data_IF_511971701605
#
_entry.id   IF_511971701605
#
_cell.length_a   1.000
_cell.length_b   1.000
_cell.length_c   1.000
_cell.angle_alpha   90.00
_cell.angle_beta   90.00
_cell.angle_gamma   90.00
#
_symmetry.space_group_name_H-M   'P 1'
#
loop_
_entity.id
_entity.type
_entity.pdbx_description
1 polymer ?
#
# COMPACT_ATOMS: atom_id res chain seq x y z
N UNK A 1 37.87 1.36 -22.80
CA UNK A 1 36.97 2.39 -22.12
C UNK A 1 35.91 2.32 -23.14
N UNK A 2 34.40 1.95 -22.93
CA UNK A 2 33.56 1.65 -22.16
C UNK A 2 32.28 0.49 -22.94
N UNK A 3 32.87 -0.85 -22.46
CA UNK A 3 31.89 -1.62 -22.37
C UNK A 3 31.64 -2.99 -21.98
N UNK A 4 31.27 -2.29 -20.36
CA UNK A 4 31.08 -3.29 -19.75
C UNK A 4 29.50 -2.96 -18.80
N UNK A 5 28.60 -3.25 -18.88
CA UNK A 5 27.49 -3.52 -17.87
C UNK A 5 26.11 -2.97 -18.86
N UNK A 6 25.69 -3.80 -19.63
CA UNK A 6 24.22 -4.30 -19.81
C UNK A 6 24.24 -5.70 -19.92
N UNK A 7 24.28 -6.47 -18.87
CA UNK A 7 23.82 -7.74 -18.36
C UNK A 7 22.23 -7.43 -17.47
N UNK A 8 21.54 -7.13 -17.71
CA UNK A 8 20.52 -7.32 -16.77
C UNK A 8 20.18 -8.98 -16.54
N UNK A 9 21.08 -9.29 -15.71
CA UNK A 9 20.60 -10.25 -14.92
C UNK A 9 19.79 -10.48 -13.81
N UNK A 10 17.57 -10.47 -14.12
CA UNK A 10 17.21 -10.42 -12.84
C UNK A 10 16.56 -11.42 -12.91
N UNK A 11 16.96 -12.73 -13.02
CA UNK A 11 16.66 -14.22 -13.24
C UNK A 11 16.25 -14.38 -11.63
N UNK A 12 15.34 -14.19 -10.72
CA UNK A 12 14.60 -14.48 -9.38
C UNK A 12 13.08 -14.88 -9.66
N UNK A 13 13.86 -16.51 -9.41
CA UNK A 13 12.14 -17.10 -9.03
C UNK A 13 11.39 -16.56 -7.98
N UNK A 14 10.40 -15.85 -8.82
CA UNK A 14 9.08 -15.52 -8.16
C UNK A 14 8.57 -17.06 -7.94
N UNK A 15 8.90 -18.19 -7.24
CA UNK A 15 8.23 -19.32 -6.67
C UNK A 15 6.95 -18.92 -5.74
N UNK A 16 5.52 -18.28 -6.08
CA UNK A 16 4.34 -17.93 -5.33
C UNK A 16 3.94 -18.67 -6.15
N UNK A 17 2.62 -19.56 -5.95
CA UNK A 17 1.74 -20.50 -7.05
C UNK A 17 0.37 -19.48 -7.08
N UNK A 18 0.32 -18.99 -8.71
CA UNK A 18 -0.13 -18.43 -8.99
C UNK A 18 -1.82 -19.14 -9.50
N UNK A 19 -3.10 -19.47 -8.33
CA UNK A 19 -3.92 -20.69 -9.23
C UNK A 19 -4.20 -20.26 -10.38
N UNK A 20 -4.07 -21.21 -11.54
CA UNK A 20 -4.51 -21.27 -13.23
C UNK A 20 -6.11 -21.33 -12.62
N UNK A 21 -6.71 -20.22 -13.48
CA UNK A 21 -7.77 -20.17 -13.25
C UNK A 21 -8.07 -19.92 -14.76
N UNK A 22 -8.29 -20.50 -15.60
CA UNK A 22 -8.46 -21.61 -17.22
C UNK A 22 -10.15 -20.36 -17.35
N UNK A 23 -9.97 -19.34 -17.83
CA UNK A 23 -11.47 -18.82 -18.65
C UNK A 23 -11.11 -18.80 -19.97
N UNK A 24 -11.29 -19.59 -21.08
CA UNK A 24 -11.35 -19.13 -22.44
C UNK A 24 -12.78 -18.24 -22.42
N UNK A 25 -12.77 -17.69 -23.45
CA UNK A 25 -13.85 -17.21 -24.52
C UNK A 25 -14.58 -16.18 -24.13
N UNK A 26 -14.44 -15.35 -25.33
CA UNK A 26 -16.04 -13.98 -25.53
C UNK A 26 -15.68 -12.40 -25.09
N UNK A 27 -15.07 -12.16 -25.88
CA UNK A 27 -15.45 -10.22 -26.22
C UNK A 27 -16.82 -10.28 -25.81
N UNK A 28 -17.11 -9.17 -25.10
CA UNK A 28 -18.59 -8.41 -25.35
C UNK A 28 -17.97 -6.89 -24.67
N UNK A 29 -18.07 -5.99 -25.35
CA UNK A 29 -17.97 -4.47 -25.10
C UNK A 29 -19.31 -4.40 -23.92
N UNK A 30 -19.99 -3.52 -23.04
CA UNK A 30 -20.89 -2.69 -22.93
C UNK A 30 -20.59 -1.77 -21.33
N UNK A 31 -20.79 -0.91 -21.71
CA UNK A 31 -21.20 0.02 -20.97
C UNK A 31 -22.39 0.05 -20.24
N UNK A 32 -22.54 -0.09 -19.18
CA UNK A 32 -24.11 -0.19 -18.47
C UNK A 32 -24.00 0.65 -16.97
N UNK A 33 -24.29 1.90 -16.48
CA UNK A 33 -25.01 2.20 -15.61
C UNK A 33 -25.45 1.43 -14.27
N UNK A 34 -25.12 1.28 -13.34
CA UNK A 34 -25.88 1.13 -11.98
C UNK A 34 -26.30 2.29 -11.07
N UNK A 35 -27.03 2.87 -11.36
CA UNK A 35 -27.96 3.81 -10.55
C UNK A 35 -28.97 2.65 -9.53
N UNK A 36 -29.52 3.10 -8.49
CA UNK A 36 -30.75 2.47 -7.89
C UNK A 36 -30.50 1.54 -7.02
N UNK A 37 -30.29 1.65 -5.89
CA UNK A 37 -31.73 1.17 -4.74
C UNK A 37 -31.20 2.30 -3.80
N UNK A 38 -32.97 2.65 -3.19
CA UNK A 38 -32.81 3.49 -1.60
C UNK A 38 -33.62 2.27 -0.41
N UNK A 39 -33.29 2.94 0.44
CA UNK A 39 -34.29 2.51 2.00
C UNK A 39 -35.30 1.81 1.73
N UNK A 40 -35.84 1.07 2.63
CA UNK A 40 -36.70 2.04 3.99
C UNK A 40 -35.93 1.44 5.31
N UNK A 41 -35.99 1.79 6.41
CA UNK A 41 -37.42 2.90 7.16
C UNK A 41 -37.95 2.59 8.60
N UNK A 42 -37.52 3.06 9.81
CA UNK A 42 -38.48 2.86 10.79
C UNK A 42 -38.21 1.33 11.70
N UNK A 43 -38.98 1.21 13.13
CA UNK A 43 -38.36 1.68 14.68
C UNK A 43 -39.32 1.00 15.38
N UNK A 44 -38.99 0.21 16.46
CA UNK A 44 -40.24 -0.32 17.49
C UNK A 44 -39.06 -0.27 18.69
N UNK A 45 -39.17 -0.12 19.80
CA UNK A 45 -39.41 -0.13 21.29
C UNK A 45 -39.45 -1.16 22.13
N UNK A 46 -38.91 -1.46 23.11
CA UNK A 46 -39.48 -2.42 24.06
C UNK A 46 -38.93 -3.92 24.32
N UNK A 47 -38.27 -4.49 25.41
CA UNK A 47 -38.49 -4.47 26.72
C UNK A 47 -39.03 -5.62 27.10
N UNK A 48 -38.18 -6.62 27.86
CA UNK A 48 -37.85 -7.55 28.64
C UNK A 48 -37.78 -8.42 28.95
N UNK A 49 -36.78 -8.92 29.82
CA UNK A 49 -36.85 -10.61 31.13
C UNK A 49 -36.36 -11.58 30.32
N UNK A 50 -35.23 -12.01 30.93
CA UNK A 50 -35.33 -13.76 31.69
C UNK A 50 -34.64 -14.48 31.62
N UNK A 51 -33.55 -15.17 32.11
CA UNK A 51 -33.36 -16.20 32.23
C UNK A 51 -31.77 -17.06 31.28
N UNK A 52 -30.46 -17.21 31.63
CA UNK A 52 -29.99 -18.19 32.45
C UNK A 52 -29.53 -19.50 31.76
N UNK A 53 -28.33 -19.99 32.27
CA UNK A 53 -27.42 -21.25 31.76
C UNK A 53 -26.52 -21.41 30.58
N UNK A 54 -25.66 -20.97 30.48
CA UNK A 54 -24.31 -21.99 30.83
C UNK A 54 -23.70 -22.50 29.33
N UNK A 55 -22.33 -22.40 29.48
CA UNK A 55 -21.03 -23.14 28.71
C UNK A 55 -19.88 -22.18 29.12
N UNK A 56 -19.30 -22.46 30.10
CA UNK A 56 -18.04 -22.82 30.38
C UNK A 56 -16.77 -22.84 28.93
N UNK A 57 -15.76 -21.95 29.43
CA UNK A 57 -14.47 -21.64 29.16
C UNK A 57 -13.43 -21.74 27.88
N UNK A 58 -12.49 -21.18 27.82
CA UNK A 58 -11.53 -21.19 28.82
C UNK A 58 -10.72 -19.73 29.33
N UNK A 59 -10.33 -19.52 30.20
CA UNK A 59 -9.81 -18.09 30.81
C UNK A 59 -8.48 -18.33 30.13
N UNK A 60 -7.63 -17.18 30.19
CA UNK A 60 -6.31 -16.77 30.46
C UNK A 60 -6.14 -15.99 31.21
N UNK A 61 -5.80 -16.46 32.67
CA UNK A 61 -5.88 -16.28 33.98
C UNK A 61 -4.78 -14.69 34.66
N UNK A 62 -5.14 -14.31 35.09
CA UNK A 62 -4.56 -12.99 36.24
C UNK A 62 -4.54 -11.64 35.75
N UNK A 63 -5.90 -11.37 35.29
CA UNK A 63 -5.92 -10.11 36.26
C UNK A 63 -6.13 -9.79 37.47
N UNK A 64 -4.62 -9.08 37.73
CA UNK A 64 -4.74 -8.80 39.22
C UNK A 64 -5.22 -7.74 39.58
N UNK A 65 -6.64 -8.61 40.31
CA UNK A 65 -7.06 -6.68 41.25
C UNK A 65 -6.41 -6.46 42.17
N UNK A 66 -5.51 -5.14 41.44
CA UNK A 66 -4.74 -4.34 42.09
C UNK A 66 -5.92 -3.67 43.27
N UNK A 67 -5.47 -4.11 44.68
CA UNK A 67 -6.45 -2.85 45.34
C UNK A 67 -5.96 -1.61 45.13
N UNK A 68 -6.77 -0.47 45.17
CA UNK A 68 -7.21 0.65 44.75
C UNK A 68 -5.65 1.68 46.20
N UNK A 69 -6.18 0.92 47.25
CA UNK A 69 -5.20 1.13 48.01
C UNK A 69 -3.87 1.88 47.80
N UNK A 70 -3.69 1.04 46.99
CA UNK A 70 -2.03 0.41 47.31
C UNK A 70 -1.19 0.89 45.73
N UNK A 71 -2.49 2.03 45.05
CA UNK A 71 -1.76 2.72 44.03
C UNK A 71 -1.40 4.22 43.75
N UNK A 72 -1.96 4.60 45.91
CA UNK A 72 -1.35 6.03 46.39
C UNK A 72 -0.36 5.89 46.74
N UNK A 73 0.58 4.75 46.81
CA UNK A 73 1.96 4.87 47.50
C UNK A 73 2.81 4.29 45.89
N UNK A 74 3.94 5.51 45.78
CA UNK A 74 4.86 5.52 44.75
C UNK A 74 5.71 4.12 44.33
N UNK A 75 5.32 3.39 45.43
CA UNK A 75 5.63 2.02 45.20
C UNK A 75 4.92 1.17 44.31
N UNK A 76 3.67 1.04 44.85
CA UNK A 76 2.49 0.61 44.36
C UNK A 76 2.45 0.98 42.42
N UNK A 77 2.74 2.21 42.16
CA UNK A 77 3.05 2.64 40.84
C UNK A 77 3.86 1.54 40.23
N UNK A 78 5.07 1.91 40.69
CA UNK A 78 6.34 1.35 40.08
C UNK A 78 6.46 -0.10 39.75
N UNK A 79 5.57 -0.77 40.67
CA UNK A 79 5.23 -2.24 40.49
C UNK A 79 4.39 -2.94 39.73
N UNK A 80 3.09 -1.78 39.42
CA UNK A 80 2.78 -1.93 38.20
C UNK A 80 2.93 -1.72 37.20
N UNK A 81 3.48 -0.33 36.39
CA UNK A 81 4.79 -0.25 35.64
C UNK A 81 5.24 -1.33 34.97
N UNK A 82 5.95 -1.98 36.03
CA UNK A 82 7.53 -3.08 35.41
C UNK A 82 6.66 -4.29 34.93
N UNK A 83 5.28 -4.13 36.36
CA UNK A 83 4.37 -5.61 36.25
C UNK A 83 3.56 -5.64 35.32
N UNK A 84 2.96 -5.12 34.66
CA UNK A 84 1.68 -4.75 33.74
C UNK A 84 1.82 -3.72 32.43
N UNK A 85 2.25 -2.46 32.75
CA UNK A 85 2.57 -1.81 31.21
C UNK A 85 3.54 -2.02 30.40
N UNK A 86 4.69 -2.71 30.61
CA UNK A 86 5.74 -2.92 30.41
C UNK A 86 5.65 -4.17 29.18
N UNK A 87 5.36 -5.26 30.14
CA UNK A 87 4.92 -6.81 29.01
C UNK A 87 4.07 -6.31 28.17
N UNK A 88 3.33 -5.49 28.50
CA UNK A 88 1.78 -4.96 27.20
C UNK A 88 2.55 -4.39 26.16
N UNK A 89 3.99 -3.48 26.67
CA UNK A 89 4.05 -2.47 25.79
C UNK A 89 4.90 -3.46 24.67
N UNK A 90 5.71 -4.29 25.13
CA UNK A 90 6.50 -5.37 24.63
C UNK A 90 6.07 -6.32 23.36
N UNK A 91 4.72 -6.81 24.07
CA UNK A 91 3.86 -7.31 22.92
C UNK A 91 3.12 -6.67 22.21
N UNK A 92 2.63 -5.42 22.29
CA UNK A 92 2.12 -4.53 21.35
C UNK A 92 3.03 -4.09 19.97
N UNK A 93 4.23 -3.90 20.51
CA UNK A 93 5.67 -3.33 19.70
C UNK A 93 6.00 -4.72 18.64
N UNK A 94 5.72 -5.87 19.60
CA UNK A 94 6.25 -7.13 18.71
C UNK A 94 5.00 -7.02 17.52
N UNK A 95 3.68 -7.02 17.37
CA UNK A 95 2.77 -7.43 16.98
C UNK A 95 2.85 -6.30 15.53
N UNK A 96 3.41 -4.82 16.41
CA UNK A 96 3.75 -3.72 15.14
C UNK A 96 4.70 -3.90 14.56
N UNK A 97 5.94 -4.31 14.85
CA UNK A 97 7.01 -4.94 14.06
C UNK A 97 6.68 -5.74 13.06
N UNK A 98 5.70 -6.96 13.20
CA UNK A 98 5.40 -7.99 12.26
C UNK A 98 4.76 -7.32 10.99
N UNK A 99 3.74 -6.33 11.14
CA UNK A 99 2.76 -5.54 10.62
C UNK A 99 3.74 -4.34 9.95
N UNK A 100 4.71 -4.08 10.17
CA UNK A 100 5.49 -2.78 10.17
C UNK A 100 6.67 -3.68 8.43
N UNK A 101 7.19 -4.85 9.22
CA UNK A 101 8.06 -5.06 8.27
C UNK A 101 7.41 -5.81 6.21
N UNK A 102 5.76 -6.01 6.74
CA UNK A 102 5.37 -6.60 5.64
C UNK A 102 5.11 -4.78 4.44
N UNK A 103 4.63 -4.06 5.69
CA UNK A 103 4.87 -2.60 4.97
C UNK A 103 5.88 -2.08 4.42
N UNK A 104 7.17 -2.01 4.75
CA UNK A 104 8.81 -1.37 4.31
C UNK A 104 8.68 -2.72 3.22
N UNK A 105 8.73 -4.26 3.30
CA UNK A 105 8.67 -4.80 2.20
C UNK A 105 7.67 -4.44 0.66
N UNK A 106 6.43 -3.83 0.85
CA UNK A 106 5.71 -3.35 -0.13
C UNK A 106 6.21 -2.30 -0.51
N UNK A 107 6.63 -1.10 0.31
CA UNK A 107 7.10 -0.05 -0.34
C UNK A 107 8.53 -0.37 -0.66
N UNK A 108 9.21 -1.06 -0.83
CA UNK A 108 10.28 -1.64 -1.44
C UNK A 108 9.91 -1.53 -2.85
N UNK A 109 9.32 -2.74 -2.93
CA UNK A 109 8.47 -3.42 -3.72
C UNK A 109 7.82 -2.20 -4.90
N UNK A 110 7.40 -1.37 -4.61
CA UNK A 110 6.56 -0.44 -5.29
C UNK A 110 7.37 0.58 -6.09
N UNK A 111 8.13 0.78 -5.23
CA UNK A 111 9.60 2.17 -5.77
C UNK A 111 10.28 1.15 -6.89
N UNK A 112 10.82 -0.44 -7.03
CA UNK A 112 11.41 -0.91 -7.99
C UNK A 112 10.31 -1.09 -9.47
N UNK A 113 9.08 -1.05 -9.24
CA UNK A 113 7.90 -0.76 -10.21
C UNK A 113 8.25 0.58 -10.53
N UNK A 114 8.17 1.82 -10.15
CA UNK A 114 8.60 2.89 -10.92
C UNK A 114 9.81 2.56 -11.47
N UNK A 115 10.88 2.55 -11.26
CA UNK A 115 11.89 2.19 -11.87
C UNK A 115 11.94 1.55 -12.97
N UNK A 116 11.13 0.35 -13.52
CA UNK A 116 10.77 -0.12 -14.66
C UNK A 116 9.88 0.17 -15.41
N UNK A 117 9.14 1.30 -14.98
CA UNK A 117 8.60 2.26 -15.96
C UNK A 117 9.17 2.91 -16.88
N UNK A 118 10.32 4.06 -15.64
CA UNK A 118 11.10 5.14 -16.51
C UNK A 118 12.30 4.12 -17.38
N UNK A 119 12.77 2.87 -17.10
CA UNK A 119 13.16 1.80 -18.50
C UNK A 119 12.57 1.99 -19.02
N UNK A 120 11.51 1.24 -18.88
CA UNK A 120 10.03 0.88 -20.32
C UNK A 120 10.75 2.37 -21.36
N UNK A 121 10.00 3.54 -20.86
CA UNK A 121 9.82 4.26 -21.53
C UNK A 121 10.98 5.28 -22.38
N UNK A 122 12.49 5.12 -21.18
CA UNK A 122 13.60 4.98 -22.02
C UNK A 122 13.84 4.15 -23.16
N UNK A 123 13.00 2.74 -23.12
CA UNK A 123 13.92 1.84 -23.94
C UNK A 123 12.47 1.78 -25.36
N UNK A 124 11.69 2.67 -24.84
CA UNK A 124 10.27 2.88 -26.10
C UNK A 124 11.14 4.20 -26.94
N UNK A 125 11.78 5.25 -26.11
CA UNK A 125 12.38 6.26 -26.46
C UNK A 125 13.74 6.11 -27.77
N UNK A 126 14.36 5.24 -26.88
CA UNK A 126 15.11 4.91 -28.00
C UNK A 126 15.08 3.72 -28.85
N UNK A 127 13.92 2.86 -29.00
CA UNK A 127 13.75 2.07 -30.14
C UNK A 127 13.28 3.05 -31.28
N UNK A 128 12.50 4.05 -30.63
CA UNK A 128 11.63 5.43 -32.05
C UNK A 128 12.88 5.59 -32.66
N UNK A 129 14.13 6.07 -31.60
CA UNK A 129 14.96 6.66 -32.22
C UNK A 129 15.73 5.80 -33.69
N UNK A 130 16.24 4.98 -32.70
CA UNK A 130 16.96 3.67 -33.99
C UNK A 130 16.02 3.20 -35.21
N UNK A 131 14.81 3.46 -35.11
CA UNK A 131 13.55 2.90 -36.21
C UNK A 131 13.48 4.23 -36.65
N UNK A 132 13.63 5.32 -36.52
CA UNK A 132 13.61 6.53 -37.39
C UNK A 132 14.74 6.46 -37.61
N UNK A 133 15.74 6.46 -37.36
CA UNK A 133 17.24 6.57 -37.71
C UNK A 133 17.58 5.69 -39.08
N UNK A 134 16.97 4.56 -38.88
CA UNK A 134 16.50 3.43 -39.78
C UNK A 134 15.85 3.96 -41.04
N UNK A 135 15.05 4.47 -40.73
CA UNK A 135 13.65 4.66 -41.80
C UNK A 135 14.50 5.69 -42.64
N UNK A 136 15.10 6.86 -42.21
CA UNK A 136 15.79 8.17 -43.05
C UNK A 136 16.96 7.63 -43.37
N UNK A 137 17.45 6.42 -43.41
CA UNK A 137 18.99 6.31 -44.20
C UNK A 137 18.84 5.14 -45.09
N UNK A 138 17.93 4.61 -44.57
CA UNK A 138 17.47 2.65 -45.03
C UNK A 138 16.03 2.41 -46.17
N UNK A 139 15.76 3.26 -45.80
CA UNK A 139 14.16 2.43 -46.29
C UNK A 139 13.08 3.63 -47.02
N UNK A 140 13.33 4.82 -46.38
CA UNK A 140 12.17 6.02 -47.02
C UNK A 140 12.81 6.96 -47.08
N UNK A 141 12.42 8.43 -47.88
CA UNK A 141 13.30 9.49 -48.37
C UNK A 141 12.18 10.05 -47.53
N UNK A 142 13.83 11.35 -47.33
CA UNK A 142 13.15 12.29 -45.88
C UNK A 142 11.07 12.65 -45.97
N UNK A 143 10.98 13.17 -47.28
CA UNK A 143 9.68 13.62 -47.23
C UNK A 143 8.43 13.28 -46.49
N UNK A 144 8.91 11.38 -46.69
CA UNK A 144 8.08 10.52 -46.12
C UNK A 144 7.71 10.66 -44.71
N UNK A 145 9.08 10.76 -43.82
CA UNK A 145 9.45 10.32 -42.65
C UNK A 145 9.26 11.62 -42.04
N UNK A 146 9.44 12.61 -42.62
CA UNK A 146 8.84 14.48 -41.97
C UNK A 146 7.58 14.54 -41.67
N UNK A 147 6.85 14.45 -41.66
CA UNK A 147 4.98 14.50 -41.53
C UNK A 147 5.14 13.55 -40.38
N UNK A 148 5.96 12.18 -40.36
CA UNK A 148 5.40 11.13 -38.96
C UNK A 148 5.91 11.57 -37.86
N UNK A 149 7.37 12.12 -38.09
CA UNK A 149 8.14 12.35 -36.56
C UNK A 149 7.32 13.52 -36.14
N UNK A 150 6.98 14.92 -36.47
CA UNK A 150 5.98 15.57 -36.40
C UNK A 150 4.67 15.31 -35.87
N UNK A 151 4.07 14.35 -36.22
CA UNK A 151 2.88 13.67 -35.70
C UNK A 151 3.48 13.05 -34.37
N UNK A 152 4.15 12.46 -34.54
CA UNK A 152 4.86 11.59 -33.18
C UNK A 152 5.14 12.77 -32.19
N UNK A 153 6.12 13.43 -32.48
CA UNK A 153 6.54 14.85 -31.26
C UNK A 153 5.09 15.59 -30.90
N UNK A 154 4.17 16.12 -31.59
CA UNK A 154 2.82 16.51 -31.47
C UNK A 154 2.01 15.61 -30.32
N UNK A 155 2.14 14.00 -30.43
CA UNK A 155 1.01 13.01 -29.91
C UNK A 155 2.06 13.15 -28.70
N UNK A 156 3.57 12.97 -28.51
CA UNK A 156 3.62 13.02 -27.11
C UNK A 156 3.76 14.30 -25.97
N UNK A 157 3.04 15.81 -26.72
CA UNK A 157 3.02 16.92 -26.25
C UNK A 157 1.61 16.90 -25.53
N UNK A 158 0.80 16.31 -26.59
CA UNK A 158 -0.95 16.06 -26.51
C UNK A 158 -0.91 15.15 -25.31
N UNK A 159 -0.24 14.05 -25.22
CA UNK A 159 -0.28 13.03 -24.19
C UNK A 159 0.29 13.26 -23.01
N UNK A 160 1.08 14.42 -22.94
CA UNK A 160 1.80 14.88 -21.66
C UNK A 160 0.88 16.21 -21.06
N UNK A 161 0.02 16.67 -22.08
CA UNK A 161 -1.17 17.88 -21.53
C UNK A 161 -2.02 16.76 -20.73
N UNK A 162 -2.74 15.49 -22.02
CA UNK A 162 -3.87 15.34 -21.02
C UNK A 162 -3.92 14.45 -19.78
N UNK A 163 -1.92 13.61 -19.72
CA UNK A 163 -2.15 13.70 -18.39
C UNK A 163 -1.88 14.42 -17.05
N UNK A 164 -1.10 15.51 -17.40
CA UNK A 164 -1.22 16.52 -16.64
C UNK A 164 -3.11 17.02 -16.07
N UNK A 165 -3.73 17.09 -17.24
CA UNK A 165 -4.77 17.27 -16.90
C UNK A 165 -5.69 17.00 -16.11
N UNK A 166 -5.40 15.07 -16.04
CA UNK A 166 -6.11 14.04 -15.17
C UNK A 166 -5.34 14.25 -13.99
N UNK A 167 -4.41 14.50 -13.97
CA UNK A 167 -3.43 14.54 -12.45
C UNK A 167 -3.42 15.64 -11.99
N UNK A 168 -3.65 16.99 -11.85
CA UNK A 168 -3.46 18.22 -11.59
C UNK A 168 -2.60 18.71 -10.88
N UNK A 169 -1.35 17.48 -10.95
CA UNK A 169 0.29 18.02 -10.11
C UNK A 169 0.97 18.05 -11.17
N UNK A 170 1.60 19.10 -10.85
CA UNK A 170 3.25 19.24 -12.39
C UNK A 170 3.74 18.70 -12.39
N UNK A 171 4.37 17.72 -13.40
CA UNK A 171 4.42 16.91 -14.27
C UNK A 171 6.22 16.82 -14.27
N UNK A 172 6.48 16.85 -13.09
CA UNK A 172 7.90 16.54 -12.18
C UNK A 172 8.13 14.59 -12.42
N UNK A 173 9.41 14.60 -12.84
CA UNK A 173 10.03 13.30 -12.97
C UNK A 173 9.44 12.46 -11.32
N UNK A 174 9.87 13.15 -10.19
CA UNK A 174 9.63 12.39 -8.69
C UNK A 174 8.19 12.44 -8.09
N UNK A 175 7.34 13.14 -8.91
CA UNK A 175 6.02 13.18 -9.14
C UNK A 175 5.29 12.37 -9.54
N UNK A 176 5.92 11.68 -10.82
CA UNK A 176 5.09 10.58 -11.63
C UNK A 176 5.38 9.16 -10.31
N UNK A 177 7.16 9.12 -10.46
CA UNK A 177 7.48 8.22 -9.84
C UNK A 177 6.55 7.62 -8.31
N UNK A 178 6.67 8.76 -8.02
CA UNK A 178 5.82 8.72 -6.36
C UNK A 178 4.47 8.50 -6.77
N UNK A 179 3.54 9.12 -7.41
CA UNK A 179 2.16 8.68 -7.72
C UNK A 179 2.09 7.25 -8.47
N UNK A 180 3.19 7.03 -9.05
CA UNK A 180 2.95 5.54 -9.67
C UNK A 180 3.19 4.37 -8.61
N UNK A 181 3.82 4.26 -7.59
CA UNK A 181 4.53 3.97 -6.28
C UNK A 181 3.53 4.09 -5.30
N UNK A 182 2.44 4.72 -5.07
CA UNK A 182 1.35 4.81 -4.30
C UNK A 182 0.41 4.25 -5.02
N UNK A 183 -0.32 4.11 -6.33
CA UNK A 183 -0.87 3.23 -7.12
C UNK A 183 -0.62 2.35 -6.67
N UNK A 184 0.62 1.71 -6.94
CA UNK A 184 1.61 -0.05 -7.11
C UNK A 184 0.97 -0.52 -5.43
N UNK A 185 1.18 0.19 -4.55
CA UNK A 185 1.58 0.33 -2.81
C UNK A 185 -0.07 0.07 -2.39
N UNK A 186 -1.36 0.94 -2.62
CA UNK A 186 -2.28 0.92 -2.59
C UNK A 186 -3.30 -0.37 -3.42
N UNK A 187 -2.94 -1.07 -4.23
CA UNK A 187 -2.86 -2.31 -5.18
C UNK A 187 -2.45 -3.36 -4.28
N UNK A 188 -1.18 -3.14 -3.77
CA UNK A 188 -0.56 -4.52 -3.04
C UNK A 188 -1.03 -5.12 -1.52
N UNK A 189 -1.59 -3.60 -0.85
CA UNK A 189 -2.23 -3.08 0.00
C UNK A 189 -3.50 -4.10 0.02
N UNK A 190 -4.27 -4.18 -1.39
CA UNK A 190 -5.47 -4.73 -1.09
C UNK A 190 -5.45 -6.05 -1.21
N UNK A 191 -4.42 -6.22 -2.23
CA UNK A 191 -3.75 -7.85 -2.29
C UNK A 191 -3.68 -8.65 -1.16
N UNK A 192 -2.76 -8.04 -0.05
CA UNK A 192 -2.57 -8.61 0.56
C UNK A 192 -3.60 -8.78 2.22
N UNK A 193 -4.36 -8.06 1.78
CA UNK A 193 -5.95 -7.37 2.73
C UNK A 193 -5.03 -6.81 3.59
N UNK A 194 -4.26 -5.76 3.70
CA UNK A 194 -3.09 -5.63 4.42
C UNK A 194 -4.37 -4.44 5.16
N UNK A 195 -4.38 -4.51 6.41
CA UNK A 195 -5.39 -3.66 7.23
C UNK A 195 -4.47 -2.22 7.68
N UNK A 196 -4.56 -1.12 6.91
CA UNK A 196 -3.71 0.03 7.52
C UNK A 196 -4.18 0.30 8.23
N UNK A 197 -6.00 0.51 8.72
CA UNK A 197 -6.60 1.08 10.11
C UNK A 197 -5.77 0.35 11.57
N UNK A 198 -6.03 -1.13 11.10
CA UNK A 198 -5.06 -2.12 12.39
C UNK A 198 -4.08 -1.58 12.04
N UNK A 199 -3.00 -1.37 11.35
CA UNK A 199 -1.57 -0.93 11.83
C UNK A 199 -1.70 0.49 12.16
N UNK A 200 -2.34 1.60 12.04
CA UNK A 200 -3.00 3.07 12.35
C UNK A 200 -3.32 2.82 13.89
N UNK A 201 -3.79 2.05 14.12
CA UNK A 201 -4.63 2.20 15.60
C UNK A 201 -3.24 1.38 16.92
N UNK A 202 -2.50 0.32 16.46
CA UNK A 202 -1.96 -0.03 17.19
C UNK A 202 -0.56 0.68 17.22
N UNK A 203 -0.16 1.46 16.38
CA UNK A 203 0.79 3.03 16.22
C UNK A 203 -0.27 3.70 17.29
N UNK A 204 -0.79 4.06 17.21
CA UNK A 204 -1.60 5.00 18.10
C UNK A 204 -1.43 4.07 19.37
N UNK A 205 -1.82 3.17 20.01
CA UNK A 205 -2.25 2.49 21.59
C UNK A 205 -0.52 2.16 21.79
N UNK A 206 0.96 2.15 21.02
CA UNK A 206 1.98 2.02 21.11
C UNK A 206 2.61 3.21 22.04
N UNK A 207 2.22 4.63 21.34
CA UNK A 207 2.49 5.88 21.80
C UNK A 207 2.12 6.01 23.12
N UNK A 208 0.65 6.37 23.08
CA UNK A 208 0.19 6.24 24.29
C UNK A 208 0.12 5.42 25.48
N UNK A 209 0.69 4.30 25.53
CA UNK A 209 1.35 3.30 26.45
C UNK A 209 2.80 4.12 26.72
N UNK A 210 3.35 4.28 25.43
CA UNK A 210 4.63 5.15 25.98
C UNK A 210 4.48 6.53 26.78
N UNK A 211 3.86 6.97 26.48
CA UNK A 211 3.47 8.43 27.25
C UNK A 211 2.90 8.17 28.86
N UNK A 212 2.50 6.93 28.86
CA UNK A 212 1.75 6.77 30.09
C UNK A 212 2.75 6.31 30.80
N UNK A 213 4.16 5.64 30.37
CA UNK A 213 5.23 5.30 31.03
C UNK A 213 5.97 6.07 31.46
N UNK A 214 6.57 7.05 29.99
CA UNK A 214 7.26 8.10 30.25
C UNK A 214 6.58 9.51 32.11
N UNK A 215 5.30 9.59 31.74
CA UNK A 215 4.69 9.93 32.97
C UNK A 215 4.95 9.64 33.99
N UNK A 216 5.08 7.91 34.11
CA UNK A 216 5.17 7.00 35.52
C UNK A 216 6.76 7.45 35.99
N UNK A 217 7.78 7.53 35.42
CA UNK A 217 9.12 7.33 35.04
C UNK A 217 9.49 9.05 36.12
N UNK A 218 8.68 9.86 35.86
CA UNK A 218 8.94 11.35 36.52
C UNK A 218 8.14 11.71 38.05
N UNK A 219 7.96 10.17 38.54
CA UNK A 219 7.39 10.12 39.79
C UNK A 219 8.18 9.37 41.20
#
# INVERSE_FOLDING_TARGET
MFASCLVVRAGYKCRFACPRRRVQGAAAMLFARAACCGRPGSERRSMCRGGSADNTAPHPGALAIVPGDSLLTSEGLRSYRDGYLRPLLLQKRHALQQLTGIKTHCELVSLQYADYYAAGVFVLLTAQAVTLFYWVYFLFDWNLVEPITYLLGYGGVWLAIACHAATQRDFTYEACTGMIAAHYLSLLHRRHNFDVQLWQRLTAEVELLEERLRGLEGV
#
